data_IF_949768980643
#
_entry.id   IF_949768980643
#
_cell.length_a   1.000
_cell.length_b   1.000
_cell.length_c   1.000
_cell.angle_alpha   90.00
_cell.angle_beta   90.00
_cell.angle_gamma   90.00
#
_symmetry.space_group_name_H-M   'P 1'
#
loop_
_entity.id
_entity.type
_entity.pdbx_description
1 polymer ?
#
# COMPACT_ATOMS: atom_id res chain seq x y z
N UNK A 1 -29.94 12.01 -0.93
CA UNK A 1 -29.59 10.93 -0.61
C UNK A 1 -28.42 11.80 0.56
N UNK A 2 -27.97 11.57 1.97
CA UNK A 2 -27.48 12.22 2.76
C UNK A 2 -25.80 11.25 2.51
N UNK A 3 -24.93 11.64 2.48
CA UNK A 3 -23.27 11.39 2.75
C UNK A 3 -23.42 10.69 4.01
N UNK A 4 -22.81 9.07 3.72
CA UNK A 4 -22.74 8.17 4.70
C UNK A 4 -21.78 9.20 5.61
N UNK A 5 -21.59 8.46 7.08
CA UNK A 5 -20.81 9.22 8.24
C UNK A 5 -19.53 8.63 8.35
N UNK A 6 -18.88 10.11 8.49
CA UNK A 6 -17.61 9.94 7.90
C UNK A 6 -16.85 8.70 9.37
N UNK A 7 -15.82 7.85 8.87
CA UNK A 7 -15.27 6.80 10.06
C UNK A 7 -13.99 7.70 9.83
N UNK A 8 -13.59 8.64 10.88
CA UNK A 8 -12.09 8.93 11.46
C UNK A 8 -11.01 8.18 11.69
N UNK A 9 -11.88 7.68 12.75
CA UNK A 9 -10.85 6.16 13.24
C UNK A 9 -11.69 5.10 13.98
N UNK A 10 -11.42 4.32 13.91
CA UNK A 10 -11.99 2.97 14.80
C UNK A 10 -12.19 2.76 15.94
N UNK A 11 -12.92 2.23 16.93
CA UNK A 11 -12.52 1.37 18.16
C UNK A 11 -13.36 0.24 18.12
N UNK A 12 -13.07 -0.80 18.41
CA UNK A 12 -13.33 -2.19 18.05
C UNK A 12 -13.69 -2.56 19.88
N UNK A 13 -14.23 -3.03 20.46
CA UNK A 13 -14.28 -3.56 21.60
C UNK A 13 -13.42 -5.11 22.47
N UNK A 14 -14.14 -5.36 20.48
CA UNK A 14 -13.38 -6.89 20.65
C UNK A 14 -12.16 -7.20 20.41
N UNK A 15 -11.64 -6.20 19.85
CA UNK A 15 -10.07 -6.97 19.09
C UNK A 15 -9.08 -5.54 19.83
N UNK A 16 -7.97 -6.29 20.11
CA UNK A 16 -6.43 -5.03 20.32
C UNK A 16 -6.29 -4.59 19.06
N UNK A 17 -6.45 -3.20 19.01
CA UNK A 17 -5.27 -1.82 18.67
C UNK A 17 -4.66 -2.35 18.27
N UNK A 18 -3.60 -2.59 17.18
CA UNK A 18 -1.96 -2.71 16.70
C UNK A 18 -1.94 -1.29 16.86
N UNK A 19 -2.35 -1.05 16.00
CA UNK A 19 -1.48 0.63 15.33
C UNK A 19 -2.26 1.96 14.92
N UNK A 20 -2.48 2.76 14.49
CA UNK A 20 -2.76 3.47 13.41
C UNK A 20 -1.87 3.97 12.77
N UNK A 21 -2.17 3.60 11.14
CA UNK A 21 -2.05 4.84 10.01
C UNK A 21 -2.07 5.76 9.97
N UNK A 22 -1.21 6.32 8.98
CA UNK A 22 -2.21 7.87 8.13
C UNK A 22 -3.74 7.41 7.79
N UNK A 23 -4.12 6.77 7.66
CA UNK A 23 -5.25 6.24 6.66
C UNK A 23 -5.73 4.66 7.50
N UNK A 24 -5.14 3.81 7.96
CA UNK A 24 -5.81 2.81 8.24
C UNK A 24 -5.75 2.82 9.81
N UNK A 25 -6.46 1.64 10.60
CA UNK A 25 -6.35 1.22 11.84
C UNK A 25 -6.35 -0.40 11.69
N UNK A 26 -5.15 -0.89 12.54
CA UNK A 26 -4.93 -2.18 12.29
C UNK A 26 -5.21 -2.92 13.65
N UNK A 27 -6.01 -3.81 13.52
CA UNK A 27 -6.27 -4.61 15.26
C UNK A 27 -5.87 -5.95 14.71
N UNK A 28 -4.96 -6.62 16.08
CA UNK A 28 -4.96 -7.74 16.31
C UNK A 28 -5.97 -8.91 16.16
N UNK A 29 -5.93 -9.85 15.33
CA UNK A 29 -6.90 -11.03 15.62
C UNK A 29 -6.79 -12.56 16.40
N UNK A 30 -5.32 -13.02 15.62
CA UNK A 30 -5.24 -13.92 16.80
C UNK A 30 -3.32 -14.04 15.86
N UNK A 31 -2.44 -15.01 16.16
CA UNK A 31 -1.30 -14.91 16.09
C UNK A 31 -0.81 -15.05 14.44
N UNK A 32 -2.04 -15.42 13.79
CA UNK A 32 -1.64 -15.67 12.11
C UNK A 32 -2.53 -14.44 11.16
N UNK A 33 -3.61 -13.84 12.13
CA UNK A 33 -4.40 -12.92 11.43
C UNK A 33 -4.39 -11.35 12.07
N UNK A 34 -5.07 -10.32 11.20
CA UNK A 34 -5.04 -9.03 11.36
C UNK A 34 -5.90 -8.60 10.92
N UNK A 35 -7.02 -7.39 11.63
CA UNK A 35 -8.03 -6.90 10.40
C UNK A 35 -7.07 -5.19 10.20
N UNK A 36 -7.31 -4.91 9.10
CA UNK A 36 -7.04 -4.06 8.09
C UNK A 36 -8.80 -2.99 8.04
N UNK A 37 -8.81 -1.89 9.11
CA UNK A 37 -9.84 -0.87 8.82
C UNK A 37 -9.08 0.20 8.06
N UNK A 38 -10.06 -0.08 6.77
CA UNK A 38 -9.45 1.80 5.86
C UNK A 38 -10.47 3.29 6.27
N UNK A 39 -9.78 3.69 6.78
CA UNK A 39 -10.36 5.18 7.89
C UNK A 39 -11.13 5.69 6.14
N UNK A 40 -11.61 7.05 6.95
CA UNK A 40 -11.79 7.68 5.75
C UNK A 40 -11.05 9.68 6.12
N UNK A 41 -10.43 8.85 6.83
CA UNK A 41 -8.75 9.81 6.63
C UNK A 41 -8.06 10.28 5.74
N UNK A 42 -7.54 11.44 5.36
CA UNK A 42 -6.83 11.64 4.08
C UNK A 42 -5.34 12.10 4.74
N UNK A 43 -4.44 11.88 3.79
CA UNK A 43 -2.96 12.71 4.45
C UNK A 43 -3.01 13.31 2.82
N UNK A 44 -2.10 14.51 3.58
CA UNK A 44 -0.75 15.27 2.19
C UNK A 44 0.40 15.71 3.31
N UNK A 45 1.20 15.69 2.20
CA UNK A 45 2.10 16.26 2.67
C UNK A 45 2.46 15.79 4.56
N UNK A 46 2.63 14.57 4.40
CA UNK A 46 2.37 13.35 5.29
C UNK A 46 1.80 14.08 6.69
N UNK A 47 1.04 15.05 6.58
CA UNK A 47 0.16 14.97 7.43
C UNK A 47 -1.54 14.69 7.68
N UNK A 48 -1.76 14.01 8.58
CA UNK A 48 -3.58 13.41 7.99
C UNK A 48 -4.21 14.95 8.35
N UNK A 49 -5.14 15.46 7.55
CA UNK A 49 -6.16 16.12 7.44
C UNK A 49 -7.05 16.03 9.09
N UNK A 50 -7.38 17.67 8.92
CA UNK A 50 -8.70 17.32 9.92
C UNK A 50 -10.15 16.32 9.88
N UNK A 51 -10.14 17.07 8.70
CA UNK A 51 -11.75 16.64 7.84
C UNK A 51 -11.26 15.65 7.25
N UNK A 52 -12.27 14.37 7.41
CA UNK A 52 -12.56 12.99 6.52
C UNK A 52 -13.23 13.32 5.07
N UNK A 53 -12.86 12.18 4.59
CA UNK A 53 -13.94 12.44 2.88
C UNK A 53 -14.52 11.13 3.04
N UNK A 54 -16.41 11.33 3.55
CA UNK A 54 -16.96 10.42 3.74
C UNK A 54 -16.85 9.20 2.95
N UNK A 55 -17.06 8.14 3.36
CA UNK A 55 -17.30 6.71 2.39
C UNK A 55 -15.86 6.89 1.36
N UNK A 56 -14.58 7.24 1.67
CA UNK A 56 -13.70 6.58 0.74
C UNK A 56 -12.72 5.54 1.32
N UNK A 57 -13.10 5.40 2.72
CA UNK A 57 -12.17 4.02 3.28
C UNK A 57 -13.07 2.63 2.52
N UNK A 58 -14.44 2.41 2.34
CA UNK A 58 -15.21 1.75 1.54
C UNK A 58 -14.83 1.21 -0.25
N UNK A 59 -14.72 2.79 -0.57
CA UNK A 59 -14.38 2.85 -2.02
C UNK A 59 -12.97 2.28 -2.05
N UNK A 60 -11.91 2.37 -1.44
CA UNK A 60 -10.45 1.99 -1.73
C UNK A 60 -10.25 0.68 -0.85
N UNK A 61 -11.18 0.20 0.02
CA UNK A 61 -11.67 -1.02 0.44
C UNK A 61 -11.80 -1.98 -1.44
N UNK A 62 -13.02 -1.64 -1.32
CA UNK A 62 -13.49 -2.21 -3.03
C UNK A 62 -12.07 -2.41 -4.08
N UNK A 63 -11.49 -1.30 -3.91
CA UNK A 63 -10.72 -1.54 -5.45
C UNK A 63 -9.73 -1.93 -5.14
N UNK A 64 -9.25 -2.21 -3.74
CA UNK A 64 -8.13 -3.10 -3.45
C UNK A 64 -8.36 -4.76 -3.26
N UNK A 65 -9.89 -5.10 -2.72
CA UNK A 65 -10.17 -6.31 -3.13
C UNK A 65 -10.28 -6.22 -4.71
N UNK A 66 -11.12 -5.13 -5.75
CA UNK A 66 -10.72 -6.11 -6.94
C UNK A 66 -9.31 -6.22 -7.58
N UNK A 67 -8.38 -5.19 -6.82
CA UNK A 67 -7.13 -5.48 -7.79
C UNK A 67 -6.61 -7.05 -7.42
N UNK A 68 -6.74 -7.78 -5.99
CA UNK A 68 -6.46 -9.18 -5.23
C UNK A 68 -7.14 -9.84 -5.92
N UNK A 69 -7.99 -10.13 -6.25
CA UNK A 69 -9.22 -11.02 -6.87
C UNK A 69 -8.28 -10.74 -8.63
N UNK A 70 -8.01 -9.70 -9.19
CA UNK A 70 -7.74 -9.54 -10.44
C UNK A 70 -6.16 -9.91 -10.87
N UNK A 71 -5.34 -9.67 -9.69
CA UNK A 71 -4.21 -10.28 -9.86
C UNK A 71 -3.65 -12.11 -8.93
N UNK A 72 -4.61 -12.49 -8.21
CA UNK A 72 -4.51 -13.57 -7.58
C UNK A 72 -3.90 -14.73 -8.50
N UNK A 73 -4.03 -14.93 -9.60
CA UNK A 73 -3.36 -15.42 -10.71
C UNK A 73 -1.78 -15.25 -10.97
N UNK A 74 -1.39 -14.41 -10.54
CA UNK A 74 0.03 -13.76 -10.96
C UNK A 74 0.59 -13.95 -9.77
N UNK A 75 0.37 -13.43 -8.08
CA UNK A 75 0.80 -13.79 -7.26
C UNK A 75 -0.42 -13.77 -6.04
N UNK A 76 0.28 -14.79 -5.12
CA UNK A 76 -0.56 -15.33 -3.85
C UNK A 76 -0.80 -13.63 -3.03
N UNK A 77 -1.69 -13.22 -2.43
CA UNK A 77 -1.83 -12.09 -1.34
C UNK A 77 -2.65 -12.78 -0.25
N UNK A 78 -2.15 -11.46 0.57
CA UNK A 78 -2.67 -11.76 1.89
C UNK A 78 -4.07 -11.81 2.50
N UNK A 79 -5.15 -11.57 1.75
CA UNK A 79 -6.43 -12.28 1.99
C UNK A 79 -6.61 -13.59 2.87
N UNK A 80 -6.97 -13.58 4.09
CA UNK A 80 -7.69 -14.82 4.97
C UNK A 80 -8.73 -15.44 3.94
N UNK A 81 -9.28 -16.78 4.21
CA UNK A 81 -10.27 -17.32 4.09
C UNK A 81 -10.95 -16.80 5.56
N UNK A 82 -10.70 -16.50 6.83
CA UNK A 82 -11.57 -15.62 7.89
C UNK A 82 -12.49 -14.93 7.33
N UNK A 83 -13.88 -15.02 7.85
CA UNK A 83 -14.64 -14.16 7.36
C UNK A 83 -14.66 -12.56 8.36
N UNK A 84 -15.64 -11.85 8.27
CA UNK A 84 -15.29 -10.72 9.20
C UNK A 84 -15.70 -11.05 10.23
N UNK A 85 -17.44 -11.65 9.97
CA UNK A 85 -18.40 -11.77 10.95
C UNK A 85 -17.13 -13.34 12.40
N UNK A 86 -16.45 -13.93 12.01
CA UNK A 86 -15.45 -14.82 12.82
C UNK A 86 -14.66 -13.62 13.32
N UNK A 87 -13.70 -13.00 12.51
CA UNK A 87 -13.28 -12.05 12.87
C UNK A 87 -13.37 -11.11 14.21
N UNK A 88 -14.22 -11.10 14.09
CA UNK A 88 -15.38 -9.49 14.55
C UNK A 88 -16.77 -9.96 15.16
N UNK A 89 -16.75 -10.94 16.08
CA UNK A 89 -17.94 -11.39 16.56
C UNK A 89 -19.14 -9.77 17.09
N UNK A 90 -18.64 -9.13 17.69
CA UNK A 90 -19.41 -8.22 18.18
C UNK A 90 -20.11 -7.88 17.05
N UNK A 91 -21.43 -7.47 16.90
CA UNK A 91 -22.10 -6.83 16.15
C UNK A 91 -22.15 -5.46 15.62
N UNK A 92 -21.97 -4.43 17.24
CA UNK A 92 -21.73 -2.95 16.88
C UNK A 92 -20.46 -2.83 16.17
N UNK A 93 -19.42 -3.81 16.36
CA UNK A 93 -17.99 -3.43 16.03
C UNK A 93 -17.79 -3.87 14.54
N UNK A 94 -18.48 -4.63 14.22
CA UNK A 94 -18.30 -5.16 12.94
C UNK A 94 -19.77 -4.39 11.87
N UNK A 95 -20.78 -3.51 12.31
CA UNK A 95 -21.36 -2.24 11.43
C UNK A 95 -20.45 -1.55 11.56
N UNK A 96 -19.43 -1.35 12.19
CA UNK A 96 -18.92 0.04 11.89
C UNK A 96 -18.35 0.08 10.99
N UNK A 97 -17.33 -1.39 10.77
CA UNK A 97 -16.36 -1.69 10.18
C UNK A 97 -16.70 -2.14 8.53
N UNK A 98 -17.97 -2.23 8.33
CA UNK A 98 -18.63 -3.16 7.43
C UNK A 98 -18.59 -2.34 6.10
N UNK A 99 -17.93 -2.95 5.09
CA UNK A 99 -17.19 -2.30 3.71
C UNK A 99 -16.07 -1.87 3.88
N UNK A 100 -15.01 -1.89 4.49
CA UNK A 100 -14.24 -0.86 4.55
C UNK A 100 -13.17 -1.60 5.63
N UNK A 101 -13.21 -3.16 5.97
CA UNK A 101 -12.34 -3.66 6.22
C UNK A 101 -11.86 -4.77 5.95
N UNK A 102 -10.39 -5.44 6.02
CA UNK A 102 -10.14 -6.47 5.74
C UNK A 102 -9.68 -7.57 6.14
N UNK A 103 -9.99 -9.09 6.63
CA UNK A 103 -9.21 -10.19 7.79
C UNK A 103 -8.14 -10.49 6.36
N UNK A 104 -6.57 -10.23 6.88
CA UNK A 104 -5.37 -10.80 5.84
C UNK A 104 -4.65 -11.46 6.72
N UNK A 105 -3.63 -12.11 6.93
CA UNK A 105 -2.68 -12.64 7.53
C UNK A 105 -1.69 -11.92 7.60
N UNK A 106 -0.99 -11.97 8.90
CA UNK A 106 0.21 -11.28 9.14
C UNK A 106 1.53 -12.28 8.69
N UNK A 107 1.55 -11.20 7.79
CA UNK A 107 3.20 -11.37 7.03
C UNK A 107 4.49 -10.69 7.59
N UNK A 108 5.86 -11.08 6.69
CA UNK A 108 7.06 -10.47 7.27
C UNK A 108 7.15 -9.84 6.06
N UNK A 109 6.83 -8.13 6.22
CA UNK A 109 6.88 -6.85 4.68
C UNK A 109 8.39 -6.94 4.29
N UNK A 110 8.99 -6.95 3.02
CA UNK A 110 9.92 -6.79 2.33
C UNK A 110 10.57 -5.49 3.11
N UNK A 111 11.73 -5.28 3.24
CA UNK A 111 12.48 -4.12 3.63
C UNK A 111 12.68 -3.38 2.16
N UNK A 112 11.67 -3.60 1.04
CA UNK A 112 11.68 -2.56 -0.05
C UNK A 112 10.28 -2.33 -0.53
N UNK A 113 10.16 -1.22 -1.23
CA UNK A 113 8.86 -0.54 -1.96
C UNK A 113 9.17 -1.19 -3.87
N UNK A 114 8.43 -1.88 -3.81
CA UNK A 114 8.08 -2.88 -5.24
C UNK A 114 7.52 -0.97 -6.38
N UNK A 115 8.29 -0.17 -6.55
CA UNK A 115 7.80 0.63 -6.97
C UNK A 115 7.46 -0.03 -8.85
N UNK A 116 7.03 0.68 -9.46
CA UNK A 116 6.27 0.55 -11.11
C UNK A 116 6.19 1.58 -11.66
N UNK A 117 6.96 2.16 -12.81
CA UNK A 117 6.82 3.42 -13.42
C UNK A 117 6.24 3.41 -15.12
N UNK A 118 5.24 3.76 -15.68
CA UNK A 118 5.23 3.67 -16.84
C UNK A 118 5.22 5.11 -17.26
N UNK A 119 5.14 6.11 -16.75
CA UNK A 119 4.57 7.27 -16.80
C UNK A 119 6.09 8.01 -15.58
N UNK A 120 6.70 9.13 -16.13
CA UNK A 120 7.86 9.79 -15.43
C UNK A 120 7.44 11.17 -15.16
N UNK A 121 7.17 10.84 -13.47
CA UNK A 121 6.78 12.28 -12.66
C UNK A 121 6.85 11.76 -11.11
N UNK A 122 7.24 12.46 -10.61
CA UNK A 122 7.16 12.78 -8.87
C UNK A 122 9.14 12.52 -8.74
N UNK A 123 9.10 11.89 -7.80
CA UNK A 123 10.73 11.55 -7.89
C UNK A 123 11.93 11.19 -8.85
N UNK A 124 11.22 10.10 -9.73
CA UNK A 124 11.77 9.52 -10.84
C UNK A 124 11.85 10.79 -11.96
N UNK A 125 10.96 12.07 -12.13
CA UNK A 125 11.16 13.34 -13.12
C UNK A 125 12.23 13.60 -12.45
N UNK A 126 12.89 14.11 -11.19
CA UNK A 126 13.25 14.87 -10.23
C UNK A 126 15.01 14.12 -10.25
N UNK A 127 14.95 12.93 -10.42
CA UNK A 127 16.41 12.24 -10.66
C UNK A 127 16.37 11.94 -12.01
N UNK A 128 15.81 12.29 -13.24
CA UNK A 128 15.70 12.16 -14.61
C UNK A 128 16.58 13.40 -14.72
N UNK A 129 15.89 14.64 -14.37
CA UNK A 129 16.84 15.93 -14.67
C UNK A 129 17.98 16.23 -13.95
N UNK A 130 18.30 15.46 -13.01
CA UNK A 130 19.70 15.62 -12.49
C UNK A 130 20.63 14.64 -12.98
N UNK A 131 20.57 13.60 -13.81
CA UNK A 131 21.02 12.26 -14.42
C UNK A 131 20.48 11.88 -15.39
N UNK A 132 19.75 11.86 -15.90
CA UNK A 132 19.14 11.39 -16.92
C UNK A 132 18.60 9.38 -16.88
N UNK A 133 18.69 9.60 -15.64
CA UNK A 133 18.51 8.63 -15.10
C UNK A 133 17.09 8.17 -14.21
N UNK A 134 16.85 6.98 -13.87
CA UNK A 134 15.86 7.27 -12.78
C UNK A 134 16.55 5.27 -12.33
N UNK A 135 16.89 5.71 -10.90
CA UNK A 135 17.36 4.12 -9.82
C UNK A 135 18.61 3.61 -10.59
N UNK A 136 19.23 4.24 -11.02
CA UNK A 136 20.28 3.90 -11.94
C UNK A 136 20.11 3.22 -13.52
N UNK A 137 18.86 3.21 -14.11
CA UNK A 137 18.15 2.99 -15.20
C UNK A 137 17.98 4.47 -16.42
N UNK A 138 19.44 4.75 -17.15
CA UNK A 138 19.31 5.42 -18.08
C UNK A 138 18.08 5.50 -19.24
N UNK A 139 17.60 6.53 -18.84
CA UNK A 139 16.63 6.66 -20.04
C UNK A 139 16.59 7.53 -21.40
N UNK A 140 15.72 7.50 -22.28
CA UNK A 140 16.03 8.46 -23.45
C UNK A 140 16.21 9.99 -23.69
N UNK A 141 16.79 10.80 -24.03
CA UNK A 141 16.46 12.07 -23.90
C UNK A 141 15.95 12.50 -24.22
N UNK A 142 15.71 13.86 -23.59
CA UNK A 142 14.41 15.05 -24.42
C UNK A 142 12.63 14.73 -23.87
N UNK A 143 13.13 13.45 -23.02
CA UNK A 143 11.71 13.25 -22.41
C UNK A 143 11.10 14.12 -21.62
N UNK A 144 9.81 14.60 -21.43
CA UNK A 144 8.85 15.65 -20.77
C UNK A 144 8.25 15.19 -19.40
N UNK A 145 7.96 16.29 -18.62
CA UNK A 145 7.30 15.72 -17.17
C UNK A 145 6.20 15.43 -17.39
N UNK A 146 5.63 13.96 -17.39
CA UNK A 146 4.39 13.00 -17.38
C UNK A 146 4.49 12.04 -18.45
N UNK A 147 5.63 12.14 -19.16
CA UNK A 147 5.47 11.31 -20.59
C UNK A 147 5.42 9.86 -20.07
N UNK A 148 5.15 9.23 -21.18
CA UNK A 148 4.74 7.74 -21.17
C UNK A 148 5.87 7.09 -21.29
N UNK A 149 6.52 6.62 -20.60
CA UNK A 149 8.09 5.46 -20.90
C UNK A 149 7.81 4.75 -21.86
N UNK A 150 9.17 4.23 -22.45
CA UNK A 150 9.22 3.43 -23.50
C UNK A 150 8.43 2.05 -23.28
N UNK A 151 9.29 1.70 -22.03
CA UNK A 151 8.44 0.31 -21.22
C UNK A 151 8.14 0.72 -20.14
N UNK A 152 7.32 -0.14 -19.17
CA UNK A 152 7.55 -0.26 -17.97
C UNK A 152 8.47 -0.09 -17.49
N UNK A 153 8.93 0.40 -16.06
CA UNK A 153 10.29 -0.21 -15.52
C UNK A 153 10.20 -0.28 -13.79
N UNK A 154 10.84 -1.01 -13.08
CA UNK A 154 10.73 -1.43 -11.68
C UNK A 154 12.06 0.02 -11.00
N UNK A 155 11.73 0.53 -10.64
CA UNK A 155 12.44 1.94 -9.55
C UNK A 155 12.18 2.07 -8.30
N UNK A 156 13.21 0.63 -7.40
CA UNK A 156 12.52 0.03 -5.82
C UNK A 156 12.96 1.20 -5.00
N UNK A 157 12.63 1.19 -3.89
CA UNK A 157 12.62 2.42 -2.73
C UNK A 157 12.93 1.68 -1.25
N UNK A 158 13.83 2.19 -0.56
CA UNK A 158 14.18 1.27 0.66
C UNK A 158 12.46 1.95 1.30
N UNK A 159 12.15 0.90 2.49
CA UNK A 159 11.12 1.58 3.26
C UNK A 159 11.79 2.33 4.26
N UNK A 160 11.58 3.32 5.15
CA UNK A 160 12.49 3.94 6.00
C UNK A 160 11.53 3.44 6.93
N UNK A 161 12.11 4.08 8.11
CA UNK A 161 11.37 3.94 9.22
C UNK A 161 10.33 5.22 9.47
N UNK A 162 9.57 5.07 10.24
CA UNK A 162 8.42 6.59 10.18
C UNK A 162 8.81 7.64 10.85
N UNK A 163 8.27 8.53 9.55
CA UNK A 163 9.12 9.99 9.73
C UNK A 163 10.40 10.14 8.74
N UNK A 164 11.07 9.47 8.33
CA UNK A 164 12.51 9.09 6.98
C UNK A 164 11.18 9.17 5.76
N UNK A 165 12.02 10.10 5.15
CA UNK A 165 11.35 9.20 3.76
C UNK A 165 11.91 8.31 2.55
N UNK A 166 10.87 7.72 2.31
CA UNK A 166 11.79 6.45 1.18
C UNK A 166 12.89 6.89 -0.04
N UNK A 167 14.00 6.43 -0.03
CA UNK A 167 15.17 6.44 -0.51
C UNK A 167 15.35 5.76 -2.12
N UNK A 168 15.13 6.48 -3.41
CA UNK A 168 15.31 5.53 -4.37
C UNK A 168 16.68 4.49 -4.68
N UNK A 169 16.49 3.57 -4.63
CA UNK A 169 17.57 3.01 -4.66
C UNK A 169 18.05 1.96 -6.57
N UNK A 170 18.65 1.46 -6.72
CA UNK A 170 19.28 0.57 -7.85
C UNK A 170 18.87 -0.92 -7.64
N UNK A 171 18.68 -1.64 -8.37
CA UNK A 171 18.03 -3.18 -8.55
C UNK A 171 19.14 -4.05 -7.78
N UNK A 172 20.59 -3.88 -7.72
CA UNK A 172 21.47 -4.12 -6.97
C UNK A 172 21.40 -4.30 -5.59
N UNK A 173 21.08 -3.03 -4.89
CA UNK A 173 20.72 -2.92 -3.55
C UNK A 173 19.68 -3.67 -3.50
N UNK A 174 18.76 -3.62 -4.09
CA UNK A 174 17.56 -4.86 -3.70
C UNK A 174 17.97 -6.26 -3.77
N UNK A 175 18.68 -6.08 -4.41
CA UNK A 175 19.44 -7.88 -4.71
C UNK A 175 20.50 -7.99 -3.07
N UNK A 176 21.25 -6.92 -2.96
CA UNK A 176 21.75 -6.79 -1.53
C UNK A 176 20.50 -7.14 -0.35
N UNK A 177 19.90 -6.61 -0.57
CA UNK A 177 18.50 -6.89 0.53
C UNK A 177 18.12 -7.87 0.86
N UNK A 178 17.80 -8.75 -0.20
CA UNK A 178 17.10 -10.09 -0.39
C UNK A 178 17.42 -11.27 -1.11
N UNK A 179 18.52 -10.83 -1.57
CA UNK A 179 19.30 -11.83 -1.98
C UNK A 179 18.52 -12.12 -3.72
N UNK A 180 19.69 -12.63 -4.65
CA UNK A 180 18.95 -12.15 -6.04
C UNK A 180 17.67 -12.73 -6.35
N UNK A 181 17.23 -14.21 -5.99
CA UNK A 181 16.09 -15.01 -6.25
C UNK A 181 14.70 -14.24 -5.91
N UNK A 182 14.79 -13.64 -4.65
CA UNK A 182 14.00 -13.02 -4.44
C UNK A 182 13.44 -11.62 -4.91
N UNK A 183 14.78 -11.40 -5.12
CA UNK A 183 14.65 -9.80 -5.50
C UNK A 183 14.46 -9.70 -7.00
N UNK A 184 14.87 -10.44 -7.74
CA UNK A 184 14.45 -11.11 -9.35
C UNK A 184 12.75 -11.29 -9.49
N UNK A 185 12.33 -12.56 -8.13
CA UNK A 185 10.99 -12.39 -8.25
C UNK A 185 9.96 -11.42 -8.03
N UNK A 186 10.44 -10.47 -7.15
CA UNK A 186 9.47 -9.33 -7.00
C UNK A 186 9.90 -8.22 -8.08
N UNK A 187 10.88 -8.24 -8.59
CA UNK A 187 11.17 -7.06 -9.63
C UNK A 187 9.81 -7.64 -11.00
N UNK A 188 10.40 -8.93 -10.97
CA UNK A 188 9.60 -9.48 -12.13
C UNK A 188 8.41 -9.86 -12.25
N UNK A 189 7.54 -10.21 -10.97
CA UNK A 189 6.04 -10.20 -10.85
C UNK A 189 5.54 -8.63 -10.34
N UNK A 190 6.46 -7.78 -10.58
CA UNK A 190 5.31 -6.14 -10.27
C UNK A 190 5.66 -5.92 -11.79
N UNK A 191 6.18 -5.99 -12.41
CA UNK A 191 6.19 -5.85 -14.33
C UNK A 191 5.31 -6.68 -15.01
#
# INVERSE_FOLDING_TARGET
MNAPAALFESTLSSLKLRYRGKVRDVYDIDERHMLIVTTDRISAFDVVLPDPIPGKGRVLTAVSNFWFARTGRIIPNHLAALSLEQAVPNDADRAQVAGRAIVVKKLKALPVEAIVRGYLIGSGWKDYQKTGAVCGIGLPQGLRLAEKLPAAIYTPSTKAEQGSHDENITFAKTVELLGEELAATVRDVSL
#
